data_IF_476647632628
#
_entry.id   IF_476647632628
#
_cell.length_a   1.000
_cell.length_b   1.000
_cell.length_c   1.000
_cell.angle_alpha   90.00
_cell.angle_beta   90.00
_cell.angle_gamma   90.00
#
_symmetry.space_group_name_H-M   'P 1'
#
loop_
_entity.id
_entity.type
_entity.pdbx_description
1 polymer ?
#
# COMPACT_ATOMS: atom_id res chain seq x y z
N UNK A 1 -7.67 13.43 -7.69
CA UNK A 1 -7.62 12.29 -8.11
C UNK A 1 -6.11 11.63 -8.01
N UNK A 2 -5.60 11.44 -7.29
CA UNK A 2 -4.31 10.85 -7.03
C UNK A 2 -3.88 9.35 -7.54
N UNK A 3 -4.72 8.65 -6.46
CA UNK A 3 -4.37 7.04 -7.04
C UNK A 3 -4.53 6.77 -7.97
N UNK A 4 -5.34 6.49 -8.90
CA UNK A 4 -5.29 6.20 -10.57
C UNK A 4 -3.98 6.28 -10.99
N UNK A 5 -3.81 7.64 -11.17
CA UNK A 5 -2.57 8.39 -11.57
C UNK A 5 -0.97 7.60 -11.48
N UNK A 6 -0.85 7.44 -9.57
CA UNK A 6 -0.12 6.58 -9.09
C UNK A 6 0.24 5.11 -9.54
N UNK A 7 -0.84 4.71 -9.59
CA UNK A 7 -1.60 3.31 -10.32
C UNK A 7 -0.63 3.11 -11.82
N UNK A 8 -1.07 4.24 -12.31
CA UNK A 8 -0.74 3.65 -13.92
C UNK A 8 1.09 4.20 -13.72
N UNK A 9 1.93 5.39 -12.79
CA UNK A 9 3.30 5.39 -12.84
C UNK A 9 3.73 4.37 -12.60
N UNK A 10 2.93 3.31 -11.26
CA UNK A 10 3.45 2.10 -10.49
C UNK A 10 3.47 1.08 -11.27
N UNK A 11 2.67 1.25 -12.64
CA UNK A 11 2.30 -0.05 -13.49
C UNK A 11 3.63 -0.07 -14.27
N UNK A 12 3.53 1.51 -15.17
CA UNK A 12 4.79 1.54 -16.31
C UNK A 12 4.37 0.63 -17.24
N UNK A 13 3.50 0.41 -17.87
CA UNK A 13 3.06 -0.87 -18.68
C UNK A 13 3.01 -2.47 -18.25
N UNK A 14 3.02 -2.83 -17.08
CA UNK A 14 3.11 -3.95 -16.63
C UNK A 14 1.66 -4.09 -16.12
N UNK A 15 1.47 -5.51 -16.31
CA UNK A 15 -0.29 -5.83 -15.87
C UNK A 15 0.05 -6.41 -14.44
N UNK A 16 -1.15 -5.75 -13.88
CA UNK A 16 -1.29 -5.80 -12.33
C UNK A 16 -1.29 -7.22 -12.11
N UNK A 17 -0.77 -7.90 -11.19
CA UNK A 17 -0.90 -9.53 -10.19
C UNK A 17 -1.79 -9.42 -9.91
N UNK A 18 -2.34 -8.51 -8.61
CA UNK A 18 -3.32 -8.80 -7.91
C UNK A 18 -4.08 -7.19 -8.05
N UNK A 19 -5.09 -7.16 -7.23
CA UNK A 19 -5.80 -5.82 -6.59
C UNK A 19 -4.67 -4.93 -5.69
N UNK A 20 -4.62 -4.00 -6.07
CA UNK A 20 -3.90 -2.78 -5.38
C UNK A 20 -3.98 -2.57 -3.91
N UNK A 21 -3.75 -2.49 -2.90
CA UNK A 21 -4.31 -2.01 -1.78
C UNK A 21 -3.98 -0.80 -1.36
N UNK A 22 -4.97 0.00 -1.08
CA UNK A 22 -4.58 1.37 -0.51
C UNK A 22 -4.94 1.19 1.18
N UNK A 23 -4.27 1.52 1.88
CA UNK A 23 -4.03 1.56 3.31
C UNK A 23 -4.26 3.61 4.12
N UNK A 24 -5.23 3.54 4.43
CA UNK A 24 -5.40 5.22 4.51
C UNK A 24 -6.00 5.65 6.10
N UNK A 25 -5.17 6.59 6.81
CA UNK A 25 -6.27 7.23 8.02
C UNK A 25 -7.62 7.67 7.80
N UNK A 26 -7.90 8.12 6.54
CA UNK A 26 -9.37 8.85 6.51
C UNK A 26 -8.98 9.12 5.17
N UNK A 27 -10.58 8.23 4.34
CA UNK A 27 -10.72 9.09 2.89
C UNK A 27 -12.51 9.46 3.20
N UNK A 28 -12.34 10.54 2.22
CA UNK A 28 -13.95 10.27 1.96
C UNK A 28 -14.87 9.71 1.29
N UNK A 29 -16.16 9.19 1.67
CA UNK A 29 -16.75 8.42 1.37
C UNK A 29 -16.88 8.21 -0.02
N UNK A 30 -17.28 9.07 -0.54
CA UNK A 30 -17.25 9.82 -2.00
C UNK A 30 -15.94 8.90 -2.71
N UNK A 31 -15.03 9.41 -2.54
CA UNK A 31 -13.55 8.71 -2.49
C UNK A 31 -13.51 7.06 -2.49
N UNK A 32 -14.27 6.76 -1.47
CA UNK A 32 -13.59 4.97 -1.43
C UNK A 32 -14.51 4.87 -2.70
N UNK A 33 -16.26 5.17 -2.62
CA UNK A 33 -16.91 4.37 -3.25
C UNK A 33 -15.98 4.38 -4.73
N UNK A 34 -15.50 5.55 -5.39
CA UNK A 34 -14.77 5.14 -6.50
C UNK A 34 -13.55 4.72 -6.69
N UNK A 35 -12.79 4.29 -5.37
CA UNK A 35 -11.63 3.54 -5.64
C UNK A 35 -11.69 1.89 -5.67
N UNK A 36 -12.91 1.85 -4.98
CA UNK A 36 -13.23 0.12 -4.49
C UNK A 36 -13.36 -0.70 -6.23
N UNK A 37 -13.94 -0.03 -7.39
CA UNK A 37 -13.39 -0.85 -8.48
C UNK A 37 -12.04 -1.19 -9.23
N UNK A 38 -10.99 -0.36 -8.37
CA UNK A 38 -9.74 -0.96 -9.02
C UNK A 38 -8.93 -1.37 -7.74
N UNK A 39 -8.84 -0.71 -6.58
CA UNK A 39 -8.46 -0.90 -5.03
C UNK A 39 -9.30 -2.00 -4.21
N UNK A 40 -8.40 -2.75 -3.30
CA UNK A 40 -8.83 -2.99 -2.03
C UNK A 40 -8.42 -1.64 -1.15
N UNK A 41 -9.85 -1.11 -0.67
CA UNK A 41 -9.30 0.04 0.34
C UNK A 41 -9.52 -0.45 2.06
N UNK A 42 -8.71 0.32 2.18
CA UNK A 42 -8.89 -0.27 4.05
C UNK A 42 -8.47 1.16 4.46
N UNK A 43 -9.79 2.19 4.56
CA UNK A 43 -9.95 2.77 5.64
C UNK A 43 -10.12 2.80 7.22
N UNK A 44 -9.15 3.25 7.84
CA UNK A 44 -8.20 2.87 9.18
C UNK A 44 -9.30 4.29 9.65
N UNK A 45 -10.04 5.25 9.55
CA UNK A 45 -11.05 6.01 10.11
C UNK A 45 -11.65 5.77 11.58
N UNK A 46 -11.44 6.03 12.65
CA UNK A 46 -11.96 5.77 14.44
C UNK A 46 -12.02 7.11 14.19
N UNK A 47 -13.18 7.10 14.57
CA UNK A 47 -13.87 8.39 14.60
C UNK A 47 -13.69 9.06 15.98
N UNK A 48 -13.04 7.91 16.61
CA UNK A 48 -12.75 8.65 18.32
C UNK A 48 -11.36 8.64 19.05
N UNK A 49 -10.25 7.81 18.00
CA UNK A 49 -8.79 8.06 18.42
C UNK A 49 -8.36 8.63 17.09
N UNK A 50 -7.82 9.82 17.48
CA UNK A 50 -7.31 11.02 16.47
C UNK A 50 -5.58 10.23 16.76
N UNK A 51 -5.21 10.08 18.05
CA UNK A 51 -3.67 9.94 18.39
C UNK A 51 -3.15 8.67 17.95
N UNK A 52 -3.93 7.63 17.58
CA UNK A 52 -3.49 6.09 16.96
C UNK A 52 -3.33 6.40 15.68
N UNK A 53 -3.66 7.06 14.60
CA UNK A 53 -4.10 6.95 13.38
C UNK A 53 -3.08 6.64 12.39
N UNK A 54 -1.88 7.28 12.62
CA UNK A 54 -0.74 6.62 11.76
C UNK A 54 0.09 5.51 12.34
N UNK A 55 -0.15 4.89 13.28
CA UNK A 55 0.55 3.45 13.77
C UNK A 55 -0.45 2.31 13.52
N UNK A 56 -1.75 2.86 13.03
CA UNK A 56 -2.85 2.02 12.77
C UNK A 56 -2.45 1.71 11.14
N UNK A 57 -2.61 2.72 10.48
CA UNK A 57 -1.90 2.61 8.74
C UNK A 57 -0.70 1.99 8.62
N UNK A 58 0.19 2.07 9.64
CA UNK A 58 1.74 1.37 9.44
C UNK A 58 1.40 -0.10 9.55
N UNK A 59 0.74 -0.29 10.49
CA UNK A 59 0.47 -1.59 11.29
C UNK A 59 -0.06 -2.80 10.37
N UNK A 60 -1.19 -1.72 9.75
CA UNK A 60 -2.11 -2.88 8.62
C UNK A 60 -1.41 -2.52 7.47
N UNK A 61 -0.58 -1.96 7.07
CA UNK A 61 0.20 -1.40 5.63
C UNK A 61 1.10 -2.79 5.73
N UNK A 62 1.75 -3.04 7.41
CA UNK A 62 2.86 -4.01 7.33
C UNK A 62 2.02 -5.18 7.27
N UNK A 63 1.02 -5.75 7.73
CA UNK A 63 0.11 -6.73 7.30
C UNK A 63 -0.79 -7.04 6.20
N UNK A 64 -0.50 -6.32 5.22
CA UNK A 64 -0.61 -6.45 3.83
C UNK A 64 0.42 -7.17 3.32
N UNK A 65 1.68 -6.19 3.86
CA UNK A 65 2.92 -7.07 3.38
C UNK A 65 3.17 -8.06 3.27
N UNK A 66 3.23 -8.45 4.77
CA UNK A 66 3.07 -9.84 5.28
C UNK A 66 2.42 -11.28 4.56
N UNK A 67 0.93 -10.64 4.11
CA UNK A 67 0.41 -11.83 3.88
C UNK A 67 0.68 -11.71 2.18
N UNK A 68 0.50 -10.79 1.79
CA UNK A 68 1.04 -10.55 0.08
C UNK A 68 2.70 -11.34 -0.07
N UNK A 69 3.72 -11.71 0.79
CA UNK A 69 4.51 -12.38 0.46
C UNK A 69 4.59 -13.93 0.87
N UNK A 70 4.02 -14.18 1.77
CA UNK A 70 3.48 -15.14 2.24
C UNK A 70 2.58 -16.41 1.20
N UNK A 71 1.83 -15.68 0.61
CA UNK A 71 0.64 -15.95 -0.08
C UNK A 71 0.65 -15.83 -1.32
N UNK A 72 1.49 -15.28 -2.25
CA UNK A 72 2.11 -15.31 -3.49
C UNK A 72 3.21 -15.63 -4.04
N UNK A 73 3.46 -16.40 -5.14
CA UNK A 73 4.91 -16.36 -5.84
C UNK A 73 5.63 -14.80 -5.95
N UNK A 74 6.61 -14.57 -5.48
CA UNK A 74 7.80 -13.74 -5.88
C UNK A 74 7.77 -13.28 -7.43
N UNK A 75 7.54 -12.32 -6.99
CA UNK A 75 7.15 -10.87 -8.33
C UNK A 75 7.88 -9.01 -8.34
N UNK A 76 7.69 -8.55 -8.47
CA UNK A 76 7.74 -7.07 -8.38
C UNK A 76 6.70 -7.17 -7.35
N UNK A 77 7.52 -5.97 -5.81
CA UNK A 77 6.71 -5.76 -5.34
C UNK A 77 6.65 -4.20 -5.13
N UNK A 78 5.92 -3.79 -5.35
CA UNK A 78 5.95 -1.94 -5.29
C UNK A 78 5.26 -1.57 -4.00
N UNK A 79 6.11 -0.48 -3.56
CA UNK A 79 5.62 0.31 -2.29
C UNK A 79 5.72 1.38 -2.50
N UNK A 80 4.19 2.44 -2.42
CA UNK A 80 4.50 3.58 -2.47
C UNK A 80 3.93 4.40 -0.63
N UNK A 81 5.13 5.31 -0.26
CA UNK A 81 5.03 5.34 1.00
C UNK A 81 5.78 6.84 1.06
N UNK A 82 5.58 7.35 2.04
CA UNK A 82 6.47 8.45 2.25
C UNK A 82 7.87 7.97 3.71
N UNK A 83 7.56 7.27 4.21
CA UNK A 83 7.84 6.79 5.56
C UNK A 83 8.90 5.84 4.94
N UNK A 84 10.27 5.91 5.74
CA UNK A 84 11.15 5.35 6.04
C UNK A 84 11.32 3.96 6.87
N UNK A 85 10.26 3.87 7.90
CA UNK A 85 10.04 2.66 8.94
C UNK A 85 9.56 1.54 8.63
N UNK A 86 9.39 1.48 6.89
CA UNK A 86 9.13 -0.40 6.53
C UNK A 86 10.67 -0.90 5.88
N UNK A 87 11.52 -0.32 6.10
CA UNK A 87 13.13 -1.44 5.69
C UNK A 87 12.81 -2.39 6.60
N UNK A 88 12.98 -2.73 7.57
CA UNK A 88 12.85 -4.10 7.70
C UNK A 88 11.58 -5.34 7.56
N UNK A 89 10.81 -4.37 6.89
CA UNK A 89 9.96 -5.34 6.53
C UNK A 89 10.42 -5.41 4.81
N UNK A 90 10.78 -4.56 4.32
CA UNK A 90 11.44 -4.56 2.81
C UNK A 90 12.33 -5.70 2.82
N UNK A 91 13.29 -5.60 3.82
CA UNK A 91 14.20 -6.79 3.56
C UNK A 91 13.73 -8.15 3.61
N UNK A 92 12.71 -8.36 4.62
CA UNK A 92 12.01 -9.81 4.45
C UNK A 92 11.39 -9.69 3.10
N UNK A 93 10.24 -9.25 2.67
CA UNK A 93 10.11 -9.25 0.84
C UNK A 93 11.87 -9.01 0.20
N UNK A 94 12.95 -8.60 0.23
CA UNK A 94 13.56 -9.49 -0.65
C UNK A 94 14.16 -10.50 -0.50
N UNK A 95 14.48 -11.20 1.16
CA UNK A 95 14.59 -12.38 1.40
C UNK A 95 13.77 -13.74 1.55
N UNK A 96 12.56 -13.24 0.53
CA UNK A 96 11.94 -13.96 -0.25
C UNK A 96 11.98 -14.08 -1.50
N UNK A 97 12.41 -13.57 -1.90
CA UNK A 97 13.42 -13.56 -3.32
C UNK A 97 11.94 -12.08 -4.37
N UNK A 98 11.61 -11.51 -3.51
CA UNK A 98 10.42 -10.24 -4.35
C UNK A 98 11.81 -9.05 -4.78
N UNK A 99 11.41 -8.74 -6.12
CA UNK A 99 12.22 -7.00 -6.44
C UNK A 99 11.19 -6.63 -5.76
N UNK A 100 11.56 -5.57 -5.28
CA UNK A 100 11.08 -4.44 -5.05
C UNK A 100 11.37 -2.88 -5.23
N UNK A 101 9.92 -2.11 -5.57
CA UNK A 101 10.20 -0.80 -6.33
C UNK A 101 9.53 -0.01 -4.89
N UNK A 102 10.30 1.15 -4.58
CA UNK A 102 9.61 2.15 -3.80
C UNK A 102 9.69 3.29 -4.55
N UNK A 103 8.02 3.76 -4.44
CA UNK A 103 7.96 5.22 -4.99
C UNK A 103 7.47 5.64 -3.53
N UNK A 104 8.21 6.85 -3.51
CA UNK A 104 8.14 7.99 -2.85
C UNK A 104 8.43 9.89 -3.14
N UNK A 105 7.74 10.31 -2.34
CA UNK A 105 7.56 11.97 -2.47
C UNK A 105 8.84 12.65 -2.92
N UNK A 106 10.02 13.46 -3.68
CA UNK A 106 10.62 13.95 -3.28
C UNK A 106 10.23 15.10 -2.71
N UNK A 107 10.55 15.21 -1.76
CA UNK A 107 10.57 16.90 -0.99
C UNK A 107 11.43 17.60 -1.22
#
# INVERSE_FOLDING_TARGET
MIYPKLLSRALNTRNIGKHPVIVESYLPPTLVTNLENTFIVKDMYDGEHKNHKKKRVDAELLLCISKTIHKYSPRIFVLVADDGDYKPTLEQVLNKNWEVEILFWKN
#
